data_IF_180941658579
#
_entry.id   IF_180941658579
#
_cell.length_a   1.000
_cell.length_b   1.000
_cell.length_c   1.000
_cell.angle_alpha   90.00
_cell.angle_beta   90.00
_cell.angle_gamma   90.00
#
_symmetry.space_group_name_H-M   'P 1'
#
loop_
_entity.id
_entity.type
_entity.pdbx_description
1 polymer ?
#
# COMPACT_ATOMS: atom_id res chain seq x y z
N UNK A 1 -66.91 27.16 -8.43
CA UNK A 1 -66.12 27.71 -9.79
C UNK A 1 -65.03 26.95 -10.10
N UNK A 2 -64.55 26.58 -11.36
CA UNK A 2 -64.35 25.51 -12.47
C UNK A 2 -62.51 26.20 -12.42
N UNK A 3 -61.70 25.34 -12.99
CA UNK A 3 -60.36 24.78 -12.60
C UNK A 3 -58.80 25.29 -13.03
N UNK A 4 -58.14 24.74 -12.55
CA UNK A 4 -56.56 25.01 -12.97
C UNK A 4 -56.26 25.19 -14.05
N UNK A 5 -55.40 26.07 -14.60
CA UNK A 5 -54.35 25.12 -16.04
C UNK A 5 -52.73 25.08 -16.12
N UNK A 6 -52.76 23.98 -16.52
CA UNK A 6 -51.38 23.66 -16.30
C UNK A 6 -50.27 25.04 -17.51
N UNK A 7 -49.44 24.82 -17.79
CA UNK A 7 -48.24 25.27 -18.62
C UNK A 7 -47.20 25.29 -18.25
N UNK A 8 -46.55 23.69 -19.08
CA UNK A 8 -45.14 23.56 -19.15
C UNK A 8 -44.51 24.83 -20.56
N UNK A 9 -43.18 25.33 -20.19
CA UNK A 9 -42.42 25.37 -21.29
C UNK A 9 -40.77 25.49 -20.91
N UNK A 10 -40.26 24.70 -22.04
CA UNK A 10 -38.91 25.09 -22.59
C UNK A 10 -37.39 24.97 -21.88
N UNK A 11 -36.82 23.79 -21.96
CA UNK A 11 -35.32 23.75 -22.45
C UNK A 11 -35.02 24.85 -22.97
N UNK A 12 -33.45 25.54 -22.24
CA UNK A 12 -32.87 26.35 -23.26
C UNK A 12 -31.41 25.52 -22.54
N UNK A 13 -30.32 24.84 -23.41
CA UNK A 13 -28.98 24.69 -23.39
C UNK A 13 -28.30 25.85 -23.60
N UNK A 14 -27.50 26.38 -22.51
CA UNK A 14 -26.41 27.08 -22.74
C UNK A 14 -25.20 26.64 -22.03
N UNK A 15 -24.28 26.22 -23.02
CA UNK A 15 -22.86 26.07 -22.61
C UNK A 15 -21.84 26.99 -22.68
N UNK A 16 -20.82 26.73 -21.85
CA UNK A 16 -19.31 27.72 -22.05
C UNK A 16 -18.84 29.38 -21.04
N UNK A 17 -17.94 29.13 -20.44
CA UNK A 17 -16.75 28.69 -20.39
C UNK A 17 -16.20 29.23 -19.21
N UNK A 18 -15.13 28.80 -18.33
CA UNK A 18 -13.73 29.27 -17.51
C UNK A 18 -14.27 30.46 -16.71
N UNK A 19 -13.71 30.44 -15.76
CA UNK A 19 -12.70 30.93 -15.11
C UNK A 19 -11.36 30.48 -13.98
N UNK A 20 -10.58 29.96 -14.44
CA UNK A 20 -9.62 29.82 -13.40
C UNK A 20 -9.25 30.55 -12.01
N UNK A 21 -9.63 29.72 -10.97
CA UNK A 21 -9.36 30.87 -10.11
C UNK A 21 -8.03 30.05 -8.75
N UNK A 22 -7.10 30.75 -8.76
CA UNK A 22 -5.66 30.21 -8.37
C UNK A 22 -6.25 30.30 -6.86
N UNK A 23 -5.86 29.32 -5.93
CA UNK A 23 -5.54 29.18 -4.43
C UNK A 23 -3.88 28.63 -4.26
N UNK A 24 -3.29 30.15 -3.42
CA UNK A 24 -2.29 30.44 -2.79
C UNK A 24 -1.41 28.98 -2.46
N UNK A 25 -0.50 28.94 -2.59
CA UNK A 25 0.28 27.64 -2.09
C UNK A 25 1.45 27.98 -1.13
N UNK A 26 0.96 27.84 0.31
CA UNK A 26 1.46 27.73 1.46
C UNK A 26 2.65 26.20 1.63
N UNK A 27 3.37 26.64 1.25
CA UNK A 27 4.69 25.45 1.42
C UNK A 27 4.70 25.55 2.80
N UNK A 28 4.65 24.39 3.17
CA UNK A 28 5.51 23.83 4.59
C UNK A 28 6.54 22.77 4.11
N UNK A 29 7.50 23.20 4.93
CA UNK A 29 8.69 23.24 4.64
C UNK A 29 8.66 21.69 4.54
N UNK A 30 9.33 20.92 3.13
CA UNK A 30 9.50 19.64 3.29
C UNK A 30 11.16 19.22 4.15
N UNK A 31 10.91 17.46 4.79
CA UNK A 31 12.38 17.66 5.68
C UNK A 31 13.27 16.88 4.32
N UNK A 32 14.46 17.61 4.64
CA UNK A 32 15.86 17.94 3.51
C UNK A 32 16.21 16.59 3.36
N UNK A 33 15.73 16.28 2.01
CA UNK A 33 16.34 14.81 0.89
C UNK A 33 15.65 14.75 -0.09
N UNK A 34 15.15 15.76 -0.83
CA UNK A 34 14.21 15.30 -1.67
C UNK A 34 14.48 16.26 -3.05
N UNK A 35 15.03 16.19 -3.90
CA UNK A 35 14.66 17.12 -5.06
C UNK A 35 13.12 16.67 -5.42
N UNK A 36 12.07 17.65 -5.32
CA UNK A 36 10.98 17.83 -6.47
C UNK A 36 10.59 17.93 -7.64
N UNK A 37 10.60 16.92 -8.52
CA UNK A 37 10.31 17.39 -10.03
C UNK A 37 8.39 17.70 -9.73
N UNK A 38 7.78 18.15 -9.65
CA UNK A 38 6.87 18.39 -9.66
C UNK A 38 6.21 18.82 -10.98
N UNK A 39 5.51 17.08 -11.97
CA UNK A 39 4.74 17.39 -13.07
C UNK A 39 3.44 17.05 -12.82
N UNK A 40 2.03 18.16 -13.39
CA UNK A 40 0.92 17.55 -13.11
C UNK A 40 0.63 16.93 -13.81
N UNK A 41 0.15 15.89 -13.85
CA UNK A 41 -0.14 14.70 -14.93
C UNK A 41 -2.00 14.87 -14.63
N UNK A 42 -2.47 15.04 -15.73
CA UNK A 42 -4.05 14.63 -15.40
C UNK A 42 -4.57 13.52 -15.57
N UNK A 43 -5.40 12.84 -14.65
CA UNK A 43 -6.13 11.39 -15.11
C UNK A 43 -6.34 10.85 -15.95
N UNK A 44 -5.56 10.59 -16.98
CA UNK A 44 -6.27 9.81 -18.17
C UNK A 44 -6.52 8.47 -17.35
N UNK A 45 -7.89 7.83 -17.47
CA UNK A 45 -8.13 6.98 -17.09
C UNK A 45 -7.87 5.94 -17.71
N UNK A 46 -6.99 4.56 -17.32
CA UNK A 46 -6.71 3.12 -18.12
C UNK A 46 -7.75 2.47 -18.64
N UNK A 47 -7.28 2.43 -19.87
CA UNK A 47 -8.04 1.30 -20.80
C UNK A 47 -8.04 0.08 -19.66
N UNK A 48 -9.09 -0.95 -19.30
CA UNK A 48 -9.22 -1.77 -18.74
C UNK A 48 -7.93 -2.96 -18.25
N UNK A 49 -7.08 -1.94 -17.16
CA UNK A 49 -6.32 -2.98 -16.89
C UNK A 49 -6.84 -4.54 -16.44
N UNK A 50 -6.37 -5.45 -17.09
CA UNK A 50 -6.03 -6.87 -16.51
C UNK A 50 -5.68 -6.43 -14.67
N UNK A 51 -5.85 -6.81 -13.69
CA UNK A 51 -5.36 -6.38 -12.55
C UNK A 51 -4.13 -7.77 -12.47
N UNK A 52 -2.72 -6.85 -12.72
CA UNK A 52 -1.40 -7.65 -12.73
C UNK A 52 -1.07 -8.11 -11.38
N UNK A 53 -2.62 -8.85 -10.43
CA UNK A 53 -2.38 -9.34 -8.89
C UNK A 53 -1.58 -10.84 -9.24
N UNK A 54 -0.51 -11.33 -8.70
CA UNK A 54 0.24 -12.14 -8.70
C UNK A 54 -0.92 -13.49 -8.24
N UNK A 55 -0.62 -14.30 -9.29
CA UNK A 55 -1.06 -16.02 -9.03
C UNK A 55 -0.32 -16.59 -9.00
N UNK A 56 0.69 -16.59 -8.53
CA UNK A 56 1.53 -17.41 -7.89
C UNK A 56 2.74 -16.63 -7.25
N UNK A 57 3.26 -15.71 -8.03
CA UNK A 57 4.70 -15.55 -7.27
C UNK A 57 4.90 -14.00 -7.65
N UNK A 58 5.60 -12.81 -6.95
CA UNK A 58 5.83 -11.43 -7.23
C UNK A 58 7.38 -11.38 -6.52
N UNK A 59 8.27 -11.09 -7.41
CA UNK A 59 9.64 -10.18 -6.56
C UNK A 59 9.34 -8.47 -6.65
N UNK A 60 9.52 -8.03 -5.81
CA UNK A 60 9.56 -6.60 -5.45
C UNK A 60 11.40 -6.28 -5.20
N UNK A 61 11.64 -5.59 -5.87
CA UNK A 61 13.26 -5.06 -5.48
C UNK A 61 12.84 -3.40 -5.21
N UNK A 62 12.97 -3.01 -4.04
CA UNK A 62 13.75 -1.75 -3.70
C UNK A 62 14.94 -0.85 -3.31
N UNK A 63 15.34 0.31 -4.26
CA UNK A 63 16.26 1.36 -3.46
C UNK A 63 15.54 1.93 -2.42
N UNK A 64 16.66 2.26 -1.49
CA UNK A 64 16.43 2.89 -0.67
C UNK A 64 18.02 2.85 0.15
N UNK A 65 17.61 3.34 1.46
CA UNK A 65 19.09 3.77 2.17
C UNK A 65 19.77 2.11 2.30
N UNK A 66 19.27 1.05 2.12
CA UNK A 66 19.72 -0.48 1.83
C UNK A 66 19.10 -1.29 0.88
N UNK A 67 19.56 -1.84 0.30
CA UNK A 67 18.68 -2.71 -0.96
C UNK A 67 17.89 -3.49 -0.43
N UNK A 68 16.60 -3.47 -0.79
CA UNK A 68 15.51 -4.91 0.20
C UNK A 68 14.63 -5.53 -0.62
N UNK A 69 14.10 -6.90 -0.79
CA UNK A 69 13.73 -6.91 -1.64
C UNK A 69 12.42 -7.71 -0.87
N UNK A 70 11.13 -7.67 -1.39
CA UNK A 70 9.61 -8.37 -0.97
C UNK A 70 9.70 -9.22 -2.17
N UNK A 71 9.28 -10.40 -1.36
CA UNK A 71 8.34 -11.67 -2.07
C UNK A 71 7.51 -12.21 -1.65
N UNK A 72 5.92 -12.01 -2.50
CA UNK A 72 5.12 -12.73 -2.20
C UNK A 72 5.20 -14.07 -2.99
N UNK A 73 4.69 -14.94 -2.31
CA UNK A 73 4.57 -16.54 -2.86
C UNK A 73 3.17 -17.13 -2.24
N UNK A 74 2.41 -17.22 -3.64
CA UNK A 74 0.98 -18.17 -3.24
C UNK A 74 1.11 -19.46 -3.97
N UNK A 75 0.59 -20.22 -2.95
CA UNK A 75 0.12 -21.82 -3.17
C UNK A 75 -1.53 -21.70 -2.75
N UNK A 76 -2.27 -22.21 -3.74
CA UNK A 76 -3.81 -21.99 -3.59
C UNK A 76 -4.03 -21.46 -2.66
N UNK A 77 -4.96 -20.55 -1.55
CA UNK A 77 -5.28 -19.99 -0.81
C UNK A 77 -4.47 -19.69 0.30
N UNK A 78 -3.61 -20.16 0.04
CA UNK A 78 -2.18 -19.68 1.35
C UNK A 78 -0.75 -18.62 0.49
N UNK A 79 -0.60 -17.92 1.44
CA UNK A 79 0.64 -16.96 0.93
C UNK A 79 1.75 -16.75 2.11
N UNK A 80 2.86 -16.25 1.53
CA UNK A 80 3.82 -15.93 2.42
C UNK A 80 4.53 -14.41 1.55
N UNK A 81 5.20 -13.30 2.74
CA UNK A 81 4.89 -12.02 1.81
C UNK A 81 6.42 -12.49 2.89
N UNK A 82 8.03 -12.30 2.56
CA UNK A 82 9.38 -12.58 2.68
C UNK A 82 10.08 -11.07 2.68
N UNK A 83 10.39 -10.29 3.32
CA UNK A 83 10.86 -8.95 3.14
C UNK A 83 12.25 -8.79 3.47
N UNK A 84 13.61 -8.89 2.65
CA UNK A 84 14.80 -9.27 3.49
C UNK A 84 15.70 -7.58 2.91
N UNK A 85 16.09 -7.24 4.11
CA UNK A 85 17.18 -5.86 3.67
C UNK A 85 18.31 -6.18 4.36
N UNK A 86 19.40 -6.06 3.15
CA UNK A 86 20.82 -6.47 3.41
C UNK A 86 21.05 -4.73 4.24
N UNK A 87 21.54 -4.64 5.47
CA UNK A 87 21.63 -3.69 6.21
C UNK A 87 23.32 -3.85 6.60
N UNK A 88 24.55 -3.08 6.22
CA UNK A 88 25.96 -3.38 7.26
C UNK A 88 25.70 -3.94 8.24
N UNK A 89 26.19 -5.06 8.44
CA UNK A 89 26.46 -5.95 9.93
C UNK A 89 25.36 -6.21 10.45
N UNK A 90 24.56 -6.53 9.42
CA UNK A 90 22.73 -6.84 10.23
C UNK A 90 22.21 -7.27 9.27
N UNK A 91 21.45 -8.78 9.14
CA UNK A 91 20.40 -9.20 8.68
C UNK A 91 19.19 -9.07 8.87
N UNK A 92 18.10 -8.34 8.07
CA UNK A 92 16.82 -8.51 8.77
C UNK A 92 16.13 -8.94 7.68
N UNK A 93 15.31 -10.01 8.35
CA UNK A 93 14.20 -11.00 7.45
C UNK A 93 12.50 -10.66 8.06
N UNK A 94 11.71 -10.22 7.64
CA UNK A 94 10.28 -9.99 7.65
C UNK A 94 9.65 -11.20 7.28
N UNK A 95 8.72 -11.49 7.92
CA UNK A 95 7.97 -12.47 7.18
C UNK A 95 6.86 -12.16 7.93
N UNK A 96 5.66 -12.10 6.71
CA UNK A 96 3.96 -12.52 6.74
C UNK A 96 3.63 -13.87 6.02
N UNK A 97 2.60 -14.73 6.54
CA UNK A 97 1.78 -15.57 5.99
C UNK A 97 0.67 -15.63 6.18
N UNK A 98 -0.11 -16.07 5.53
CA UNK A 98 -1.30 -16.69 6.58
C UNK A 98 -2.35 -17.19 5.12
N UNK A 99 -3.67 -16.77 4.69
CA UNK A 99 -4.33 -16.94 3.77
C UNK A 99 -4.82 -15.68 3.03
N UNK A 100 -5.21 -15.95 1.68
CA UNK A 100 -6.02 -14.81 1.07
C UNK A 100 -7.43 -15.93 0.71
N UNK A 101 -8.39 -15.51 0.94
CA UNK A 101 -9.75 -15.63 0.58
C UNK A 101 -10.80 -15.01 0.47
N UNK A 102 -11.60 -14.96 -0.79
CA UNK A 102 -12.15 -13.85 -1.12
C UNK A 102 -12.00 -12.46 -1.39
N UNK A 103 -10.51 -12.23 -1.78
CA UNK A 103 -9.90 -11.22 -2.25
C UNK A 103 -9.32 -10.64 -0.74
N UNK A 104 -9.59 -11.02 0.43
CA UNK A 104 -8.97 -11.06 1.87
C UNK A 104 -7.89 -11.62 2.09
N UNK A 105 -6.65 -10.70 2.70
CA UNK A 105 -5.87 -11.34 3.60
C UNK A 105 -6.37 -11.63 4.64
N UNK A 106 -5.70 -12.30 5.68
CA UNK A 106 -6.02 -13.05 6.24
C UNK A 106 -4.53 -13.73 6.89
N UNK A 107 -4.19 -12.81 7.89
CA UNK A 107 -2.87 -13.32 7.93
C UNK A 107 -2.94 -13.51 9.51
N UNK A 108 -2.05 -15.41 9.51
CA UNK A 108 -1.92 -15.99 10.75
C UNK A 108 -0.84 -15.41 11.47
N UNK A 109 0.50 -15.14 11.06
CA UNK A 109 1.72 -14.78 11.73
C UNK A 109 2.73 -14.07 10.85
N UNK A 110 3.16 -13.40 11.82
CA UNK A 110 3.91 -11.83 11.12
C UNK A 110 5.47 -12.30 12.46
N UNK A 111 6.29 -12.47 11.50
CA UNK A 111 7.75 -12.12 12.52
C UNK A 111 8.96 -11.15 11.60
N UNK A 112 9.60 -10.78 12.62
CA UNK A 112 10.72 -10.17 12.37
C UNK A 112 11.95 -10.87 13.00
N UNK A 113 12.98 -11.68 12.15
CA UNK A 113 14.02 -12.03 12.22
C UNK A 113 15.26 -11.31 11.69
N UNK A 114 16.30 -11.30 13.20
CA UNK A 114 17.36 -10.41 12.83
C UNK A 114 18.81 -11.32 13.03
N UNK A 115 19.32 -11.41 12.02
CA UNK A 115 20.82 -11.92 11.95
C UNK A 115 20.00 -14.04 12.58
N UNK A 116 19.10 -14.06 11.65
CA UNK A 116 18.69 -15.68 12.14
C UNK A 116 17.93 -15.95 13.06
N UNK A 117 17.56 -14.86 14.12
CA UNK A 117 17.28 -15.01 15.19
C UNK A 117 15.63 -14.58 15.28
N UNK A 118 14.69 -15.22 15.99
CA UNK A 118 13.63 -14.72 16.25
C UNK A 118 13.87 -13.07 17.34
N UNK A 119 13.05 -12.29 16.66
CA UNK A 119 13.26 -10.76 16.90
C UNK A 119 12.12 -10.24 17.67
N UNK A 120 10.83 -10.56 17.05
CA UNK A 120 9.87 -10.63 17.49
C UNK A 120 8.65 -11.18 16.73
N UNK A 121 7.44 -11.17 16.87
CA UNK A 121 6.15 -11.84 16.57
C UNK A 121 4.90 -11.33 16.59
N UNK A 122 3.88 -11.23 15.77
CA UNK A 122 2.40 -11.40 16.08
C UNK A 122 1.88 -12.95 15.39
N UNK A 123 1.58 -13.46 16.39
CA UNK A 123 -0.39 -14.15 15.88
C UNK A 123 -1.49 -13.48 15.88
N UNK A 124 -2.22 -14.08 14.77
CA UNK A 124 -3.63 -13.31 13.84
C UNK A 124 -4.28 -14.56 14.67
N UNK A 125 -5.08 -14.71 16.07
CA UNK A 125 -5.58 -15.90 16.33
C UNK A 125 -7.16 -15.75 15.43
N UNK A 126 -7.22 -16.06 14.93
CA UNK A 126 -8.79 -15.78 13.92
C UNK A 126 -10.42 -16.57 14.65
N UNK A 127 -9.40 -17.92 15.65
CA UNK A 127 -10.58 -18.80 16.09
C UNK A 127 -11.09 -18.01 17.34
N UNK A 128 -9.95 -17.50 18.08
CA UNK A 128 -10.41 -16.71 19.32
C UNK A 128 -10.70 -15.60 19.02
N UNK A 129 -10.24 -14.96 18.15
CA UNK A 129 -10.53 -13.02 17.39
C UNK A 129 -9.29 -12.28 18.45
N UNK A 130 -8.26 -13.28 18.24
CA UNK A 130 -7.02 -11.73 19.34
C UNK A 130 -6.08 -11.72 18.39
N UNK A 131 -5.02 -10.83 18.86
CA UNK A 131 -4.14 -10.37 17.92
C UNK A 131 -2.99 -10.62 19.46
N UNK A 132 -1.71 -11.74 19.16
CA UNK A 132 -1.38 -11.57 20.36
C UNK A 132 0.66 -11.04 19.71
N UNK A 133 1.04 -10.11 20.15
CA UNK A 133 2.32 -9.63 19.45
C UNK A 133 3.54 -9.42 20.27
N UNK A 134 4.64 -9.15 20.85
CA UNK A 134 5.60 -8.85 21.26
C UNK A 134 6.85 -9.61 20.98
N UNK A 135 8.22 -9.15 21.38
CA UNK A 135 9.31 -9.81 21.57
C UNK A 135 9.39 -11.31 21.79
N UNK A 136 10.27 -11.68 21.12
CA UNK A 136 10.51 -13.35 21.43
C UNK A 136 10.60 -14.07 22.70
N UNK A 137 11.83 -13.23 23.55
CA UNK A 137 11.82 -12.71 24.81
C UNK A 137 10.99 -12.31 25.68
N UNK A 138 9.54 -12.01 25.60
CA UNK A 138 8.93 -11.56 26.81
C UNK A 138 7.18 -11.92 26.50
N UNK A 139 6.62 -11.80 27.18
CA UNK A 139 5.04 -12.19 27.46
C UNK A 139 4.43 -11.30 26.36
N UNK A 140 4.05 -11.62 25.32
CA UNK A 140 3.13 -10.89 24.51
C UNK A 140 1.95 -10.71 24.83
N UNK A 141 1.85 -9.34 24.52
CA UNK A 141 0.47 -8.35 24.39
C UNK A 141 -0.35 -9.16 23.71
N UNK A 142 -2.06 -9.37 24.34
CA UNK A 142 -3.34 -9.93 24.38
C UNK A 142 -3.95 -8.89 23.74
N UNK A 143 -4.59 -8.26 22.42
CA UNK A 143 -5.58 -7.61 22.07
C UNK A 143 -6.73 -7.97 21.45
N UNK A 144 -7.95 -7.97 21.46
CA UNK A 144 -8.74 -8.10 20.70
C UNK A 144 -8.85 -7.92 19.55
N UNK A 145 -9.34 -8.90 18.72
CA UNK A 145 -9.71 -8.46 17.24
C UNK A 145 -11.10 -8.40 16.71
N UNK A 146 -11.71 -7.62 16.84
CA UNK A 146 -13.36 -7.13 16.22
C UNK A 146 -13.43 -7.24 14.83
N UNK A 147 -12.60 -7.46 14.06
CA UNK A 147 -12.63 -7.18 12.59
C UNK A 147 -11.35 -7.71 11.73
N UNK A 148 -11.05 -6.92 10.84
CA UNK A 148 -10.01 -7.21 9.73
C UNK A 148 -8.55 -6.71 10.75
N UNK A 149 -7.78 -7.50 10.89
CA UNK A 149 -6.37 -7.01 11.09
C UNK A 149 -5.59 -7.98 9.60
N UNK A 150 -4.52 -6.91 10.06
CA UNK A 150 -3.15 -6.93 9.01
C UNK A 150 -1.89 -6.70 9.83
N UNK A 151 -0.60 -7.38 9.37
CA UNK A 151 0.25 -6.86 9.73
C UNK A 151 1.33 -5.93 8.43
N UNK A 152 1.96 -5.38 8.21
CA UNK A 152 2.14 -4.02 7.56
C UNK A 152 2.49 -4.23 6.10
N UNK A 153 3.15 -5.66 5.97
CA UNK A 153 3.01 -6.31 4.82
C UNK A 153 1.63 -6.72 3.72
N UNK A 154 1.08 -7.62 4.76
CA UNK A 154 -0.20 -8.24 4.54
C UNK A 154 -0.96 -6.36 3.76
N UNK A 155 -1.25 -5.59 4.75
CA UNK A 155 -1.69 -4.79 4.56
C UNK A 155 -1.40 -3.61 3.26
N UNK A 156 -0.28 -3.83 2.32
CA UNK A 156 0.22 -3.24 1.88
C UNK A 156 -0.39 -3.96 0.12
N UNK A 157 -0.32 -5.17 0.24
CA UNK A 157 -0.49 -6.08 -0.53
C UNK A 157 -2.56 -5.87 -0.50
N UNK A 158 -3.07 -5.97 0.27
CA UNK A 158 -4.76 -5.72 0.80
C UNK A 158 -4.83 -4.20 -0.04
N UNK A 159 -4.00 -3.31 0.16
CA UNK A 159 -4.20 -2.24 -0.55
C UNK A 159 -4.21 -2.49 -2.55
N UNK A 160 -3.07 -2.98 -2.72
CA UNK A 160 -2.83 -3.62 -4.00
C UNK A 160 -4.51 -4.26 -4.51
N UNK A 161 -4.49 -5.19 -3.62
CA UNK A 161 -6.20 -5.73 -4.29
C UNK A 161 -7.44 -4.81 -4.01
N UNK A 162 -7.37 -3.54 -3.73
CA UNK A 162 -8.12 -3.25 -3.30
C UNK A 162 -8.05 -1.71 -4.25
N UNK A 163 -7.23 -1.29 -4.85
CA UNK A 163 -6.81 0.01 -5.68
C UNK A 163 -6.63 0.85 -4.49
N UNK A 164 -6.12 0.72 -3.60
CA UNK A 164 -5.78 1.48 -2.66
C UNK A 164 -6.80 2.25 -1.11
N UNK A 165 -7.90 1.42 -1.68
CA UNK A 165 -9.23 1.65 -0.70
C UNK A 165 -9.12 0.60 0.20
N UNK A 166 -9.81 0.94 1.71
CA UNK A 166 -10.65 0.11 2.48
C UNK A 166 -11.86 -0.27 2.82
N UNK A 167 -12.55 -0.88 2.85
CA UNK A 167 -14.02 -1.66 2.75
C UNK A 167 -14.66 -1.14 4.43
N UNK A 168 -13.53 -1.06 5.39
CA UNK A 168 -14.00 -1.22 6.88
C UNK A 168 -13.01 -1.42 7.36
N UNK A 169 -13.37 -1.05 8.79
CA UNK A 169 -12.36 -0.73 10.30
C UNK A 169 -11.46 -1.81 10.03
N UNK A 170 -10.17 -1.90 10.49
CA UNK A 170 -9.10 -2.82 10.58
C UNK A 170 -7.88 -1.83 11.33
N UNK A 171 -7.57 -3.27 12.08
CA UNK A 171 -6.18 -3.56 12.77
C UNK A 171 -4.84 -3.65 12.00
N UNK A 172 -3.89 -2.62 12.76
CA UNK A 172 -2.31 -2.93 12.18
C UNK A 172 -0.85 -3.35 13.37
N UNK A 173 -0.73 -4.65 13.56
CA UNK A 173 0.13 -5.23 14.30
C UNK A 173 1.70 -5.86 13.42
N UNK A 174 2.42 -4.80 13.95
CA UNK A 174 3.81 -4.65 13.17
C UNK A 174 4.69 -5.92 14.22
N UNK A 175 4.45 -6.74 15.16
CA UNK A 175 5.00 -7.67 16.18
C UNK A 175 5.50 -6.80 17.57
N UNK A 176 5.36 -5.56 17.32
CA UNK A 176 5.95 -4.72 18.66
C UNK A 176 5.05 -3.61 18.69
N UNK A 177 4.70 -3.02 20.34
CA UNK A 177 4.34 -2.21 20.58
C UNK A 177 2.77 -2.29 20.92
N UNK A 178 1.67 -1.24 20.35
CA UNK A 178 0.65 -1.53 20.43
C UNK A 178 -0.22 -1.47 19.07
N UNK A 179 -1.07 -2.60 19.25
CA UNK A 179 -1.86 -2.78 18.03
C UNK A 179 -2.76 -1.60 17.39
N UNK A 180 -2.54 -1.11 16.36
CA UNK A 180 -2.97 0.10 16.08
C UNK A 180 -4.86 0.11 15.20
N UNK A 181 -5.88 1.07 15.57
CA UNK A 181 -7.02 0.39 15.13
C UNK A 181 -7.09 1.50 13.85
N UNK A 182 -7.75 1.77 12.85
CA UNK A 182 -7.79 2.66 11.87
C UNK A 182 -9.28 2.18 11.01
N UNK A 183 -9.83 3.02 10.66
CA UNK A 183 -11.03 3.85 9.75
C UNK A 183 -10.40 3.99 8.40
N UNK A 184 -11.63 3.48 7.65
CA UNK A 184 -11.01 3.58 5.72
C UNK A 184 -10.78 5.34 4.94
N UNK A 185 -11.86 6.27 6.00
CA UNK A 185 -11.59 7.30 5.97
C UNK A 185 -10.28 8.06 6.23
N UNK A 186 -9.25 7.52 7.22
CA UNK A 186 -8.52 7.81 7.82
C UNK A 186 -6.97 7.99 6.48
N UNK A 187 -7.50 6.90 5.90
CA UNK A 187 -6.61 6.67 4.44
C UNK A 187 -6.29 7.86 3.33
N UNK A 188 -5.50 8.71 3.72
CA UNK A 188 -5.52 9.56 2.20
C UNK A 188 -4.54 9.76 1.03
N UNK A 189 -5.46 9.71 -0.06
CA UNK A 189 -4.97 9.50 -1.40
C UNK A 189 -3.66 10.83 -1.12
N UNK A 190 -2.58 11.12 -1.20
CA UNK A 190 -1.69 12.04 -1.12
C UNK A 190 -1.61 12.70 -2.36
N UNK A 191 -1.25 12.00 -3.54
CA UNK A 191 -0.93 12.48 -4.94
C UNK A 191 0.08 10.93 -5.69
N UNK A 192 0.08 11.35 -7.00
CA UNK A 192 0.78 10.01 -7.89
C UNK A 192 2.02 10.92 -8.15
N UNK A 193 3.08 10.30 -8.07
CA UNK A 193 4.80 10.73 -8.28
C UNK A 193 5.39 9.71 -9.63
N UNK A 194 6.06 10.39 -10.18
CA UNK A 194 6.99 9.18 -10.84
C UNK A 194 8.19 9.42 -10.08
N UNK A 195 9.02 7.87 -9.91
CA UNK A 195 9.77 7.62 -8.96
C UNK A 195 10.77 7.10 -9.51
N UNK A 196 12.06 7.80 -10.35
CA UNK A 196 13.29 7.35 -11.08
C UNK A 196 13.83 6.46 -10.04
N UNK A 197 13.91 4.87 -9.79
CA UNK A 197 14.97 3.84 -9.79
C UNK A 197 16.24 3.92 -10.57
N UNK A 198 17.05 3.57 -10.05
CA UNK A 198 18.64 3.76 -10.79
C UNK A 198 18.99 3.90 -12.20
N UNK A 199 17.47 3.11 -13.02
CA UNK A 199 17.52 2.94 -14.24
C UNK A 199 16.29 4.10 -14.96
N UNK A 200 15.82 5.01 -14.42
CA UNK A 200 14.95 5.93 -14.89
C UNK A 200 13.38 5.67 -15.00
N UNK A 201 13.34 4.41 -14.24
CA UNK A 201 11.40 3.86 -14.33
C UNK A 201 10.87 4.86 -13.56
N UNK A 202 10.02 5.36 -14.53
CA UNK A 202 8.65 6.38 -14.16
C UNK A 202 7.39 5.18 -14.20
N UNK A 203 6.54 5.65 -12.92
CA UNK A 203 5.40 4.93 -12.57
C UNK A 203 4.83 6.00 -11.62
N UNK A 204 3.75 5.93 -12.37
CA UNK A 204 2.81 6.57 -11.23
C UNK A 204 2.61 6.04 -9.92
N UNK A 205 2.76 6.59 -8.83
CA UNK A 205 2.37 6.13 -7.67
C UNK A 205 1.43 6.63 -6.78
N UNK A 206 0.55 6.02 -6.55
CA UNK A 206 -0.35 6.50 -5.59
C UNK A 206 -0.02 5.99 -4.19
N UNK A 207 0.32 7.53 -3.93
CA UNK A 207 0.79 7.40 -1.98
C UNK A 207 -0.52 7.52 -1.28
N UNK A 208 -0.40 6.65 -0.28
CA UNK A 208 -1.41 6.37 0.89
C UNK A 208 -1.12 6.73 2.35
N UNK A 209 -1.44 7.58 3.05
CA UNK A 209 -1.24 7.91 4.09
C UNK A 209 -1.97 7.05 5.36
N UNK A 210 -0.94 6.29 6.24
CA UNK A 210 -1.70 6.35 7.38
C UNK A 210 -1.45 7.05 9.05
N UNK A 211 -2.58 7.57 9.29
CA UNK A 211 -2.26 8.28 10.68
C UNK A 211 -1.89 7.00 11.90
N UNK A 212 -0.54 7.04 12.42
CA UNK A 212 -0.22 6.62 13.13
C UNK A 212 0.83 6.95 13.67
N UNK A 213 0.94 6.99 15.03
CA UNK A 213 2.71 7.27 15.56
C UNK A 213 3.55 7.14 15.13
N UNK A 214 3.65 6.81 14.18
CA UNK A 214 5.15 7.08 13.39
C UNK A 214 5.09 7.22 11.75
N UNK A 215 3.99 7.35 11.22
CA UNK A 215 3.60 8.11 10.30
C UNK A 215 3.33 6.91 9.15
N UNK A 216 3.09 5.91 8.77
CA UNK A 216 3.17 4.89 8.06
C UNK A 216 2.52 5.46 6.58
N UNK A 217 3.40 4.90 5.46
CA UNK A 217 3.21 5.31 4.33
C UNK A 217 3.31 4.08 3.23
N UNK A 218 2.00 4.00 2.18
CA UNK A 218 1.98 2.67 1.25
C UNK A 218 1.74 3.65 -0.38
N UNK A 219 3.02 3.06 -0.93
CA UNK A 219 2.31 3.65 -2.87
C UNK A 219 2.13 2.19 -3.34
N UNK A 220 1.26 3.08 -4.34
CA UNK A 220 0.47 1.49 -5.45
C UNK A 220 1.22 2.04 -6.49
N UNK A 221 2.07 1.30 -7.33
CA UNK A 221 2.42 1.73 -8.71
C UNK A 221 0.76 1.29 -9.39
N UNK A 222 0.40 2.65 -10.26
CA UNK A 222 -1.29 2.02 -10.85
C UNK A 222 -0.99 1.34 -11.92
N UNK A 223 0.31 1.94 -12.97
CA UNK A 223 0.98 1.65 -14.07
C UNK A 223 0.91 -0.34 -13.95
N UNK A 224 1.40 -0.76 -13.04
CA UNK A 224 1.26 -2.52 -12.91
C UNK A 224 0.00 -2.70 -12.07
N UNK A 225 -0.58 -1.73 -12.17
CA UNK A 225 -2.15 -3.39 -11.58
C UNK A 225 -1.97 -3.17 -9.79
N UNK A 226 -1.80 -1.57 -9.60
CA UNK A 226 -1.24 -1.24 -8.09
C UNK A 226 -0.33 -1.67 -7.28
N UNK A 227 0.52 -2.07 -7.65
CA UNK A 227 1.27 -3.49 -7.05
C UNK A 227 2.24 -2.40 -5.79
N UNK A 228 2.82 -3.31 -4.47
CA UNK A 228 3.08 -2.11 -3.63
C UNK A 228 4.70 -1.38 -4.58
N UNK A 229 5.08 -0.23 -4.14
CA UNK A 229 5.77 0.21 -4.98
C UNK A 229 6.22 1.55 -3.74
N UNK A 230 5.94 1.88 -3.01
CA UNK A 230 6.92 2.76 -1.76
C UNK A 230 6.39 1.60 -0.23
N UNK A 231 7.22 1.81 0.28
CA UNK A 231 6.88 1.05 1.46
C UNK A 231 7.65 2.03 2.73
N UNK A 232 7.23 3.26 3.24
CA UNK A 232 7.90 3.53 4.73
C UNK A 232 7.19 4.14 6.01
N UNK A 233 7.97 3.84 6.64
CA UNK A 233 7.84 4.41 7.87
C UNK A 233 8.87 5.48 8.46
N UNK A 234 8.24 6.98 9.37
CA UNK A 234 9.03 7.78 9.73
C UNK A 234 9.91 8.68 7.89
N UNK A 235 11.13 8.51 8.48
CA UNK A 235 12.19 8.87 7.66
C UNK A 235 12.66 7.97 6.51
N UNK A 236 12.49 6.80 6.33
CA UNK A 236 12.67 6.39 5.60
C UNK A 236 11.73 5.57 4.42
N UNK A 237 11.71 5.64 3.35
CA UNK A 237 11.05 5.24 2.08
C UNK A 237 11.98 4.38 1.30
N UNK A 238 11.57 3.19 0.92
CA UNK A 238 11.69 2.28 0.13
C UNK A 238 10.87 2.53 -1.73
N UNK A 239 11.55 2.90 -2.51
CA UNK A 239 11.23 3.40 -3.71
C UNK A 239 11.59 2.17 -4.27
N UNK A 240 10.55 1.30 -5.43
CA UNK A 240 10.91 0.21 -6.26
C UNK A 240 11.85 0.57 -7.24
N UNK A 241 12.11 -0.67 -7.74
CA UNK A 241 13.68 -0.78 -8.37
C UNK A 241 13.26 -1.42 -9.58
N UNK A 242 12.87 -2.58 -9.56
CA UNK A 242 12.32 -3.63 -10.36
C UNK A 242 11.05 -4.60 -9.96
N UNK A 243 10.09 -5.23 -10.76
CA UNK A 243 9.09 -5.90 -10.71
C UNK A 243 9.21 -7.07 -11.50
N UNK A 244 9.13 -8.53 -10.71
CA UNK A 244 8.69 -9.35 -11.20
C UNK A 244 7.27 -10.10 -10.93
N UNK A 245 6.42 -10.69 -11.47
CA UNK A 245 5.24 -11.04 -11.59
C UNK A 245 5.16 -12.23 -12.02
N UNK A 246 4.63 -13.55 -11.29
CA UNK A 246 4.93 -15.10 -12.39
C UNK A 246 5.57 -15.13 -13.30
N UNK A 247 6.63 -14.55 -12.97
CA UNK A 247 7.69 -15.27 -13.95
C UNK A 247 8.42 -13.76 -15.19
N UNK A 248 7.25 -13.05 -15.20
CA UNK A 248 7.07 -12.03 -16.09
C UNK A 248 7.99 -10.71 -15.18
N UNK A 249 8.87 -9.84 -16.21
CA UNK A 249 9.32 -8.65 -15.41
C UNK A 249 9.07 -7.74 -16.23
N UNK A 250 8.49 -6.38 -15.43
CA UNK A 250 7.90 -5.00 -15.68
C UNK A 250 8.87 -3.96 -15.82
N UNK A 251 9.01 -3.42 -16.48
CA UNK A 251 9.80 -1.80 -17.03
C UNK A 251 8.95 -1.11 -16.35
N UNK A 252 9.68 0.02 -16.47
CA UNK A 252 9.23 1.45 -16.67
C UNK A 252 7.25 1.47 -16.98
N UNK A 253 6.76 2.33 -16.94
CA UNK A 253 5.44 2.57 -17.33
C UNK A 253 4.45 1.08 -16.98
N UNK A 254 5.09 0.04 -16.27
CA UNK A 254 4.34 -1.24 -16.47
C UNK A 254 4.41 -2.02 -17.51
N UNK A 255 5.31 -1.72 -18.43
CA UNK A 255 5.41 -3.00 -19.89
C UNK A 255 6.04 -4.31 -19.36
N UNK A 256 5.47 -5.56 -19.75
CA UNK A 256 6.37 -6.27 -19.76
C UNK A 256 7.89 -5.96 -20.75
N UNK A 257 8.89 -6.82 -19.94
CA UNK A 257 10.01 -6.92 -20.26
C UNK A 257 10.33 -8.43 -21.27
N UNK A 258 10.83 -8.45 -21.75
CA UNK A 258 11.33 -9.88 -22.45
C UNK A 258 12.17 -10.74 -21.74
#
# INVERSE_FOLDING_TARGET
MLPLPNRAIATTTVLTLLSAGLLANTATATPTGWTEIVEHAEMVAPAAQRTLFPQQSATLRYIGLFPTTMQLQRQQDRYQITVTANIPFRKIMLRSSGTLINNQFKPERFEDIRNDQPYAQTIFDHQKQEIRQGKANAAPSITPMPGQAFDPFSLAWQLSLNQGVMAAPFQLATGKGEVQSHRPETLSIERTIRATGRDSIEMAIQLISLPSKKHSRYGLAVDVGYLPAIFGFEDYALTIESITVDGQNYGPNGQALP
#
